data_IF_121613455396
#
_entry.id   IF_121613455396
#
_cell.length_a   1.000
_cell.length_b   1.000
_cell.length_c   1.000
_cell.angle_alpha   90.00
_cell.angle_beta   90.00
_cell.angle_gamma   90.00
#
_symmetry.space_group_name_H-M   'P 1'
#
loop_
_entity.id
_entity.type
_entity.pdbx_description
1 polymer ?
#
# COMPACT_ATOMS: atom_id res chain seq x y z
N UNK A 1 -12.13 7.42 16.12
CA UNK A 1 -11.93 7.48 14.48
C UNK A 1 -12.53 8.93 13.20
N UNK A 2 -11.48 8.79 12.30
CA UNK A 2 -11.74 9.82 12.05
C UNK A 2 -13.16 10.05 11.10
N UNK A 3 -13.53 9.11 10.82
CA UNK A 3 -15.04 8.89 9.98
C UNK A 3 -15.95 9.52 11.20
N UNK A 4 -15.96 9.01 12.52
CA UNK A 4 -16.88 9.40 13.47
C UNK A 4 -17.30 10.95 13.60
N UNK A 5 -15.86 11.70 13.42
CA UNK A 5 -15.51 13.32 13.43
C UNK A 5 -16.36 13.87 12.09
N UNK A 6 -16.52 13.54 11.09
CA UNK A 6 -17.10 13.87 10.14
C UNK A 6 -18.15 13.63 9.77
N UNK A 7 -18.98 12.59 9.78
CA UNK A 7 -20.35 12.12 10.34
C UNK A 7 -20.93 13.11 10.90
N UNK A 8 -20.46 13.26 12.28
CA UNK A 8 -21.01 14.49 13.19
C UNK A 8 -20.92 16.02 12.89
N UNK A 9 -20.76 15.90 11.76
CA UNK A 9 -20.25 17.63 11.36
C UNK A 9 -21.61 17.50 9.87
N UNK A 10 -21.38 16.14 9.56
CA UNK A 10 -22.61 16.88 8.61
C UNK A 10 -24.25 16.58 9.18
N UNK A 11 -24.45 17.63 8.46
CA UNK A 11 -26.04 18.07 8.98
C UNK A 11 -27.40 17.49 8.26
N UNK A 12 -27.30 17.02 7.39
CA UNK A 12 -28.34 16.51 6.50
C UNK A 12 -27.79 14.90 6.37
N UNK A 13 -28.08 14.01 7.56
CA UNK A 13 -27.45 12.77 7.51
C UNK A 13 -29.00 11.96 6.99
N UNK A 14 -29.72 12.41 6.66
CA UNK A 14 -30.87 11.27 5.71
C UNK A 14 -30.38 11.32 4.39
N UNK A 15 -29.45 12.10 3.99
CA UNK A 15 -28.97 12.32 2.26
C UNK A 15 -28.43 10.81 2.31
N UNK A 16 -27.12 10.83 3.61
CA UNK A 16 -26.22 9.26 3.61
C UNK A 16 -27.15 8.18 3.70
N UNK A 17 -27.99 8.31 4.73
CA UNK A 17 -29.16 7.08 4.80
C UNK A 17 -29.59 6.82 3.27
N UNK A 18 -30.20 8.05 2.56
CA UNK A 18 -30.66 7.34 1.33
C UNK A 18 -29.77 7.22 0.38
N UNK A 19 -28.55 7.33 0.14
CA UNK A 19 -27.31 7.11 -0.60
C UNK A 19 -27.15 5.32 -0.32
N UNK A 20 -26.94 5.02 1.07
CA UNK A 20 -27.00 4.15 1.57
C UNK A 20 -27.77 3.15 0.97
N UNK A 21 -29.61 3.22 1.31
CA UNK A 21 -30.20 2.44 1.04
C UNK A 21 -30.01 2.13 -0.48
N UNK A 22 -29.45 3.30 -1.46
CA UNK A 22 -29.69 3.12 -3.02
C UNK A 22 -28.47 2.80 -3.76
N UNK A 23 -27.28 2.93 -2.67
CA UNK A 23 -25.99 2.42 -3.41
C UNK A 23 -26.28 1.41 -4.59
N UNK A 24 -26.60 -0.05 -4.18
CA UNK A 24 -26.58 -0.95 -5.15
C UNK A 24 -28.14 -1.54 -5.25
N UNK A 25 -29.18 0.14 -5.54
CA UNK A 25 -30.36 -0.91 -6.33
C UNK A 25 -30.45 -1.48 -7.37
N UNK A 26 -29.67 -1.09 -7.87
CA UNK A 26 -29.72 -1.68 -9.80
C UNK A 26 -29.00 -2.82 -9.85
N UNK A 27 -28.57 -3.29 -9.08
CA UNK A 27 -27.41 -4.76 -9.19
C UNK A 27 -28.68 -5.90 -9.94
N UNK A 28 -27.89 -6.31 -10.64
CA UNK A 28 -28.21 -7.56 -11.52
C UNK A 28 -29.54 -6.65 -12.44
N UNK A 29 -29.41 -5.68 -12.75
CA UNK A 29 -30.26 -5.39 -13.86
C UNK A 29 -29.72 -5.12 -15.11
N UNK A 30 -28.57 -5.42 -15.58
CA UNK A 30 -27.59 -5.61 -16.75
C UNK A 30 -27.28 -3.99 -16.86
N UNK A 31 -25.85 -3.67 -17.47
CA UNK A 31 -25.54 -2.86 -17.51
C UNK A 31 -24.66 -2.40 -16.48
N UNK A 32 -24.23 -1.07 -16.10
CA UNK A 32 -23.55 -0.20 -15.12
C UNK A 32 -24.58 0.27 -13.66
N UNK A 33 -24.81 -0.36 -12.71
CA UNK A 33 -25.71 -0.52 -12.04
C UNK A 33 -25.20 0.41 -11.32
N UNK A 34 -24.05 1.38 -10.99
CA UNK A 34 -24.22 2.36 -10.12
C UNK A 34 -24.54 3.80 -10.75
N UNK A 35 -24.45 3.98 -12.28
CA UNK A 35 -25.11 4.67 -13.30
C UNK A 35 -26.78 4.47 -13.43
N UNK A 36 -27.28 3.59 -13.22
CA UNK A 36 -28.50 3.15 -13.46
C UNK A 36 -28.71 3.60 -11.87
N UNK A 37 -28.65 3.53 -10.75
CA UNK A 37 -28.94 3.65 -9.39
C UNK A 37 -29.34 5.16 -9.20
N UNK A 38 -27.89 6.01 -9.69
CA UNK A 38 -28.07 7.40 -9.78
C UNK A 38 -29.19 7.85 -10.35
N UNK A 39 -29.70 7.37 -11.45
CA UNK A 39 -30.92 7.97 -12.01
C UNK A 39 -32.35 7.56 -11.09
N UNK A 40 -32.66 6.41 -10.20
CA UNK A 40 -33.49 6.11 -9.84
C UNK A 40 -33.34 6.54 -8.14
N UNK A 41 -32.20 7.07 -7.82
CA UNK A 41 -32.11 7.65 -6.42
C UNK A 41 -32.53 9.15 -6.67
N UNK A 42 -32.43 9.36 -7.61
CA UNK A 42 -32.54 10.93 -8.24
C UNK A 42 -34.51 11.17 -8.20
N UNK A 43 -34.54 10.11 -9.01
CA UNK A 43 -36.25 10.34 -9.25
C UNK A 43 -36.91 9.83 -7.61
N UNK A 44 -36.65 9.31 -7.22
CA UNK A 44 -37.02 8.86 -5.82
C UNK A 44 -37.06 10.17 -5.17
N UNK A 45 -35.86 11.48 -4.63
CA UNK A 45 -35.63 12.57 -3.72
C UNK A 45 -36.70 13.29 -4.26
N UNK A 46 -36.53 13.39 -5.56
CA UNK A 46 -37.58 14.61 -6.35
C UNK A 46 -39.20 14.44 -6.39
N UNK A 47 -39.39 12.89 -6.31
CA UNK A 47 -41.00 12.70 -6.23
C UNK A 47 -41.07 12.80 -4.37
N UNK A 48 -40.11 12.79 -3.74
CA UNK A 48 -40.42 12.67 -2.21
C UNK A 48 -40.20 14.57 -1.54
N UNK A 49 -40.00 15.38 -2.69
CA UNK A 49 -39.97 16.60 -2.59
C UNK A 49 -38.51 17.03 -1.47
N UNK A 50 -37.50 16.95 -1.84
CA UNK A 50 -35.81 16.67 -1.84
C UNK A 50 -35.88 17.94 -3.21
N UNK A 51 -35.23 18.98 -2.71
CA UNK A 51 -34.45 19.76 -3.49
C UNK A 51 -33.43 19.19 -4.50
N UNK A 52 -33.51 19.51 -5.41
CA UNK A 52 -32.40 19.23 -6.78
C UNK A 52 -31.53 18.88 -6.32
N UNK A 53 -30.68 19.76 -5.76
CA UNK A 53 -29.54 20.18 -5.23
C UNK A 53 -29.15 18.71 -4.34
N UNK A 54 -30.13 18.48 -3.43
CA UNK A 54 -29.68 17.31 -2.64
C UNK A 54 -30.45 16.03 -3.42
N UNK A 55 -31.28 15.93 -3.90
CA UNK A 55 -31.40 14.83 -5.19
C UNK A 55 -30.16 14.42 -6.11
N UNK A 56 -29.58 15.24 -6.39
CA UNK A 56 -27.80 15.02 -7.21
C UNK A 56 -27.36 14.62 -6.28
N UNK A 57 -26.78 15.07 -5.29
CA UNK A 57 -26.24 14.63 -4.07
C UNK A 57 -26.20 13.21 -3.90
N UNK A 58 -27.41 12.62 -3.28
CA UNK A 58 -27.68 11.47 -3.52
C UNK A 58 -27.60 10.59 -4.52
N UNK A 59 -27.42 11.13 -5.81
CA UNK A 59 -27.49 10.51 -7.14
C UNK A 59 -26.54 10.30 -7.36
N UNK A 60 -25.45 11.47 -7.37
CA UNK A 60 -23.53 11.51 -7.32
C UNK A 60 -23.03 10.38 -6.26
N UNK A 61 -23.58 10.22 -5.03
CA UNK A 61 -22.91 9.04 -4.13
C UNK A 61 -23.27 7.61 -4.30
N UNK A 62 -24.32 7.44 -5.13
CA UNK A 62 -25.13 6.07 -5.46
C UNK A 62 -24.02 5.68 -6.78
N UNK A 63 -24.00 6.85 -7.64
CA UNK A 63 -23.11 6.64 -8.88
C UNK A 63 -21.68 6.04 -8.11
N UNK A 64 -20.93 6.87 -7.08
CA UNK A 64 -19.37 6.49 -7.33
C UNK A 64 -19.08 6.12 -5.83
N UNK A 65 -19.70 5.30 -5.28
CA UNK A 65 -20.25 4.92 -3.72
C UNK A 65 -18.84 3.86 -4.05
N UNK A 66 -18.50 3.33 -4.96
CA UNK A 66 -17.00 2.19 -4.94
C UNK A 66 -16.06 3.60 -5.17
N UNK A 67 -15.76 4.70 -5.74
CA UNK A 67 -14.54 5.52 -6.71
C UNK A 67 -13.98 5.82 -5.67
N UNK A 68 -13.92 5.58 -3.57
CA UNK A 68 -13.24 5.59 -2.72
C UNK A 68 -12.52 4.16 -2.25
N UNK A 69 -13.08 3.11 -2.14
CA UNK A 69 -12.59 2.25 -2.32
C UNK A 69 -11.87 1.46 -3.00
N UNK A 70 -12.17 1.51 -4.35
CA UNK A 70 -11.27 1.23 -5.02
C UNK A 70 -10.14 2.30 -5.68
N UNK A 71 -10.08 3.31 -5.74
CA UNK A 71 -9.27 4.32 -5.93
C UNK A 71 -8.29 3.86 -4.08
N UNK A 72 -8.37 4.04 -3.11
CA UNK A 72 -7.47 3.51 -2.15
C UNK A 72 -6.62 2.04 -1.89
N UNK A 73 -7.59 1.12 -2.30
CA UNK A 73 -7.30 -0.18 -2.61
C UNK A 73 -6.63 -0.13 -4.07
N UNK A 74 -6.95 -0.20 -5.26
CA UNK A 74 -6.09 -0.28 -5.79
C UNK A 74 -5.22 0.57 -6.82
N UNK A 75 -5.12 1.89 -6.79
CA UNK A 75 -4.20 2.24 -6.81
C UNK A 75 -2.72 2.89 -6.08
N UNK A 76 -1.82 3.37 -6.54
CA UNK A 76 -1.03 4.05 -5.61
C UNK A 76 -1.41 5.29 -5.02
N UNK A 77 -1.72 5.33 -4.03
CA UNK A 77 -2.12 7.07 -2.91
C UNK A 77 -0.92 7.32 -2.21
N UNK A 78 0.00 7.20 -2.74
CA UNK A 78 1.52 8.48 -2.55
C UNK A 78 2.24 8.89 -3.49
N UNK A 79 1.08 8.30 -4.71
CA UNK A 79 1.44 9.45 -6.28
C UNK A 79 0.29 10.63 -6.30
N UNK A 80 0.92 11.68 -6.19
CA UNK A 80 0.03 13.38 -6.51
C UNK A 80 -0.73 13.02 -7.73
N UNK A 81 -0.47 12.46 -8.77
CA UNK A 81 -1.76 12.31 -9.53
C UNK A 81 -2.75 11.42 -9.68
N UNK A 82 -2.60 10.26 -9.10
CA UNK A 82 -3.62 9.79 -8.64
C UNK A 82 -4.58 9.99 -7.58
N UNK A 83 -3.83 11.03 -6.60
CA UNK A 83 -4.46 11.61 -5.79
C UNK A 83 -5.06 12.86 -6.25
N UNK A 84 -4.89 13.81 -7.09
CA UNK A 84 -5.33 14.88 -7.77
C UNK A 84 -5.94 14.14 -9.08
N UNK A 85 -6.45 13.14 -9.45
CA UNK A 85 -7.41 13.03 -10.60
C UNK A 85 -8.97 12.81 -9.62
N UNK A 86 -8.21 11.73 -8.44
CA UNK A 86 -9.69 11.63 -7.54
C UNK A 86 -10.21 12.63 -6.71
N UNK A 87 -9.32 13.68 -6.45
CA UNK A 87 -9.63 15.08 -6.11
C UNK A 87 -10.95 15.53 -7.21
N UNK A 88 -10.23 15.81 -8.75
CA UNK A 88 -11.18 16.27 -9.65
C UNK A 88 -12.92 15.54 -9.94
N UNK A 89 -12.44 14.40 -10.02
CA UNK A 89 -13.45 13.06 -9.98
C UNK A 89 -14.41 13.47 -8.45
N UNK A 90 -14.37 13.92 -7.53
CA UNK A 90 -14.87 14.39 -6.19
C UNK A 90 -15.44 15.78 -6.44
N UNK A 91 -14.42 16.39 -6.63
CA UNK A 91 -14.75 17.78 -6.92
C UNK A 91 -14.77 18.75 -5.84
N UNK A 92 -15.51 18.55 -4.37
CA UNK A 92 -15.52 19.35 -3.50
C UNK A 92 -15.91 18.68 -1.86
N UNK A 93 -15.15 19.05 -0.97
CA UNK A 93 -15.27 18.82 0.28
C UNK A 93 -16.68 18.27 1.16
N UNK A 94 -18.19 18.54 0.40
CA UNK A 94 -19.16 18.12 0.56
C UNK A 94 -18.85 16.85 0.56
N UNK A 95 -18.83 16.45 -1.31
CA UNK A 95 -18.66 15.11 -1.53
C UNK A 95 -17.60 14.54 -0.97
N UNK A 96 -16.49 14.58 -0.99
CA UNK A 96 -15.52 13.92 -0.26
C UNK A 96 -15.99 13.30 1.20
N UNK A 97 -16.56 14.53 1.93
CA UNK A 97 -17.28 13.74 3.39
C UNK A 97 -18.07 12.72 3.07
N UNK A 98 -19.01 12.71 2.24
CA UNK A 98 -20.39 12.02 2.14
C UNK A 98 -19.81 10.87 1.95
N UNK A 99 -18.93 10.64 0.52
CA UNK A 99 -18.33 9.31 0.19
C UNK A 99 -17.36 8.72 1.12
N UNK A 100 -17.14 9.35 1.73
CA UNK A 100 -15.68 8.81 2.64
C UNK A 100 -17.00 7.87 3.58
N UNK A 101 -17.75 8.72 4.34
CA UNK A 101 -18.49 8.04 5.44
C UNK A 101 -19.47 6.72 5.11
N UNK A 102 -20.18 6.81 3.52
CA UNK A 102 -20.61 6.13 2.91
C UNK A 102 -19.66 4.42 2.52
N UNK A 103 -18.68 4.72 2.19
CA UNK A 103 -17.81 3.98 1.75
C UNK A 103 -17.47 3.51 3.28
N UNK A 104 -16.95 3.89 4.45
CA UNK A 104 -16.95 3.67 5.30
C UNK A 104 -18.07 2.56 6.11
N UNK A 105 -19.17 2.99 5.95
CA UNK A 105 -20.37 2.40 6.49
C UNK A 105 -20.65 0.89 5.40
N UNK A 106 -20.40 1.15 4.73
CA UNK A 106 -20.40 0.17 3.40
C UNK A 106 -19.49 -1.24 3.43
N UNK A 107 -18.80 -0.61 3.57
CA UNK A 107 -17.40 -2.06 4.29
C UNK A 107 -18.02 -2.84 5.53
N UNK A 108 -18.05 -1.69 6.57
CA UNK A 108 -18.55 -2.14 7.78
C UNK A 108 -19.77 -3.37 7.63
N UNK A 109 -20.60 -2.73 6.69
CA UNK A 109 -22.00 -3.55 7.18
C UNK A 109 -21.92 -4.75 6.06
N UNK A 110 -20.80 -4.96 4.95
CA UNK A 110 -20.83 -6.00 3.71
C UNK A 110 -19.92 -7.37 4.43
N UNK A 111 -18.63 -6.97 5.36
CA UNK A 111 -17.87 -7.87 6.40
C UNK A 111 -16.87 -7.09 7.21
N UNK A 112 -17.62 -7.38 8.13
CA UNK A 112 -16.93 -6.66 9.54
C UNK A 112 -15.22 -6.58 9.12
N UNK A 113 -14.80 -8.26 8.86
CA UNK A 113 -13.59 -8.17 8.44
C UNK A 113 -12.58 -7.19 7.31
N UNK A 114 -13.69 -6.83 6.55
CA UNK A 114 -12.77 -5.88 5.34
C UNK A 114 -12.75 -4.33 5.98
N UNK A 115 -13.12 -4.05 7.21
CA UNK A 115 -12.63 -2.92 7.49
C UNK A 115 -11.74 -3.19 8.77
N UNK A 116 -10.58 -3.54 8.63
CA UNK A 116 -9.27 -3.04 9.41
C UNK A 116 -8.47 -2.17 9.20
N UNK A 117 -7.81 -2.14 10.21
CA UNK A 117 -6.88 -0.99 10.70
C UNK A 117 -6.21 -0.27 9.34
N UNK A 118 -5.40 -1.24 8.38
CA UNK A 118 -5.15 -0.55 7.14
C UNK A 118 -5.72 -0.25 6.26
N UNK A 119 -7.50 -0.71 6.06
CA UNK A 119 -8.10 -0.07 5.40
C UNK A 119 -8.54 1.40 5.74
N UNK A 120 -8.66 1.49 7.21
CA UNK A 120 -8.65 2.53 7.64
C UNK A 120 -7.97 3.76 7.65
N UNK A 121 -6.83 3.17 7.79
CA UNK A 121 -5.45 4.40 7.22
C UNK A 121 -5.40 4.53 5.68
N UNK A 122 -5.67 3.53 4.70
CA UNK A 122 -5.21 3.97 3.46
C UNK A 122 -6.45 4.90 3.08
N UNK A 123 -8.18 4.68 4.04
CA UNK A 123 -9.38 5.61 3.04
C UNK A 123 -8.77 6.90 3.65
N UNK A 124 -8.06 7.14 5.07
CA UNK A 124 -7.79 8.13 5.97
C UNK A 124 -6.86 8.69 5.55
N UNK A 125 -5.48 8.68 4.58
CA UNK A 125 -4.42 9.25 3.77
C UNK A 125 -5.46 9.61 2.35
N UNK A 126 -5.74 8.88 1.77
CA UNK A 126 -6.59 9.10 0.69
C UNK A 126 -7.71 10.32 0.78
N UNK A 127 -8.02 10.48 2.11
CA UNK A 127 -9.21 11.41 2.33
C UNK A 127 -8.55 12.59 2.86
N UNK A 128 -7.39 12.26 3.50
CA UNK A 128 -6.64 13.71 4.06
C UNK A 128 -5.71 14.34 3.03
N UNK A 129 -5.76 13.57 2.20
CA UNK A 129 -4.54 14.37 0.72
C UNK A 129 -5.47 14.98 0.01
N UNK A 130 -6.91 14.23 -0.48
CA UNK A 130 -7.77 15.05 -1.28
C UNK A 130 -8.47 15.93 -0.50
N UNK A 131 -8.94 16.25 0.61
CA UNK A 131 -8.65 17.38 1.21
C UNK A 131 -8.15 18.22 1.03
N UNK A 132 -6.91 18.57 1.68
CA UNK A 132 -5.85 19.39 1.18
C UNK A 132 -5.95 19.93 -0.20
N UNK A 133 -5.79 19.40 -1.04
CA UNK A 133 -6.48 19.99 -2.75
C UNK A 133 -7.74 20.58 -2.68
N UNK A 134 -8.82 20.01 -2.19
CA UNK A 134 -9.81 20.52 -1.88
C UNK A 134 -10.13 21.58 -1.30
N UNK A 135 -9.24 21.81 -0.23
CA UNK A 135 -9.40 23.39 0.67
C UNK A 135 -8.35 24.10 0.27
N UNK A 136 -7.27 23.96 -0.29
CA UNK A 136 -6.27 25.13 -0.90
C UNK A 136 -7.46 26.22 -2.14
N UNK A 137 -7.41 27.32 -1.77
CA UNK A 137 -6.55 28.03 -1.18
C UNK A 137 -5.00 28.04 -1.94
N UNK A 138 -5.15 28.33 -3.02
CA UNK A 138 -3.19 28.53 -4.36
C UNK A 138 -2.04 27.76 -4.10
N UNK A 139 -2.11 26.89 -2.62
CA UNK A 139 -0.83 26.84 -1.89
C UNK A 139 -0.90 25.33 -2.03
N UNK A 140 -1.64 24.09 -2.41
CA UNK A 140 -1.99 22.87 -1.74
C UNK A 140 -0.72 22.13 -2.97
N UNK A 141 0.14 21.29 -2.45
CA UNK A 141 1.05 20.72 -3.50
C UNK A 141 0.39 20.01 -4.68
N UNK A 142 0.11 20.27 -5.73
CA UNK A 142 -0.97 19.74 -6.95
C UNK A 142 0.32 18.98 -7.74
N UNK A 143 1.51 19.06 -7.64
CA UNK A 143 2.51 18.00 -8.22
C UNK A 143 3.34 17.61 -7.77
N UNK A 144 4.25 16.45 -8.22
CA UNK A 144 5.02 15.46 -7.56
C UNK A 144 6.47 16.62 -6.58
N UNK A 145 6.43 17.54 -7.52
CA UNK A 145 7.50 18.59 -6.62
C UNK A 145 7.40 18.72 -5.37
N UNK A 146 6.41 19.92 -5.49
CA UNK A 146 5.18 20.33 -4.11
C UNK A 146 5.44 19.13 -2.53
N UNK A 147 4.83 17.89 -3.02
CA UNK A 147 4.90 16.99 -2.28
C UNK A 147 6.06 16.42 -1.98
N UNK A 148 6.72 16.50 -2.23
CA UNK A 148 8.39 16.12 -1.86
C UNK A 148 8.97 17.29 -0.79
N UNK A 149 8.77 18.41 -1.25
CA UNK A 149 9.09 19.16 -0.68
C UNK A 149 8.13 20.00 0.56
N UNK A 150 6.92 19.67 0.62
CA UNK A 150 5.86 19.39 1.60
C UNK A 150 6.39 18.25 2.98
N UNK A 151 6.79 17.15 1.99
CA UNK A 151 7.35 15.99 3.01
C UNK A 151 8.40 16.39 3.45
N UNK A 152 9.51 17.10 3.11
CA UNK A 152 10.65 17.10 3.40
C UNK A 152 10.92 18.13 4.28
N UNK A 153 9.99 19.31 4.60
CA UNK A 153 9.82 20.47 4.90
C UNK A 153 9.26 19.87 6.19
N UNK A 154 7.77 18.98 6.40
CA UNK A 154 7.42 18.60 7.45
C UNK A 154 8.60 17.77 8.57
N UNK A 155 9.43 17.14 7.78
CA UNK A 155 10.66 16.46 8.36
C UNK A 155 11.28 17.23 8.94
N UNK A 156 11.67 18.34 8.67
CA UNK A 156 12.58 19.10 8.72
C UNK A 156 11.75 19.80 10.43
N UNK A 157 10.71 20.38 9.97
CA UNK A 157 9.96 20.94 11.19
C UNK A 157 10.05 19.57 12.63
N UNK A 158 9.55 18.36 12.01
CA UNK A 158 10.09 17.16 13.28
C UNK A 158 11.28 17.01 13.63
N UNK A 159 12.19 17.23 12.82
CA UNK A 159 14.08 17.45 13.09
C UNK A 159 13.94 18.57 14.01
N UNK A 160 13.42 19.74 14.26
CA UNK A 160 13.73 20.82 14.55
C UNK A 160 12.70 20.90 16.02
N UNK A 161 11.70 19.97 16.42
CA UNK A 161 10.90 19.86 17.64
C UNK A 161 11.36 18.91 18.28
N UNK A 162 12.37 17.91 18.27
CA UNK A 162 12.76 16.81 18.64
C UNK A 162 13.89 17.10 19.61
N UNK A 163 14.34 16.75 20.56
CA UNK A 163 15.49 17.24 21.65
C UNK A 163 16.82 16.45 20.45
N UNK A 164 16.95 16.60 19.71
CA UNK A 164 17.79 16.20 18.66
C UNK A 164 19.70 16.39 18.71
N UNK A 165 19.75 16.76 20.02
CA UNK A 165 20.96 16.92 20.27
C UNK A 165 22.16 15.97 19.88
N UNK A 166 21.65 15.29 19.84
CA UNK A 166 22.85 13.84 18.63
C UNK A 166 22.85 13.79 17.15
N UNK A 167 21.88 14.70 16.36
CA UNK A 167 21.81 14.77 15.33
C UNK A 167 22.60 16.05 14.79
N UNK A 168 23.32 15.72 13.73
CA UNK A 168 24.02 17.42 13.33
C UNK A 168 22.31 17.37 11.41
N UNK A 169 22.08 18.67 11.69
CA UNK A 169 21.90 19.22 10.57
C UNK A 169 22.16 19.19 9.36
N UNK A 170 23.65 19.09 8.81
CA UNK A 170 24.15 19.12 7.64
C UNK A 170 24.68 17.64 7.51
N UNK A 171 24.67 17.00 8.53
CA UNK A 171 24.85 15.66 8.30
C UNK A 171 23.27 14.71 7.57
N UNK A 172 22.28 15.43 8.16
CA UNK A 172 20.85 14.84 7.74
C UNK A 172 20.22 15.58 6.43
N UNK A 173 20.79 16.29 6.18
CA UNK A 173 20.67 17.11 5.04
C UNK A 173 20.98 16.36 4.17
N UNK A 174 23.00 15.79 3.96
CA UNK A 174 23.12 15.24 3.03
C UNK A 174 23.09 13.91 3.09
N UNK A 175 22.24 13.65 3.69
CA UNK A 175 21.79 12.12 3.59
C UNK A 175 20.21 12.09 3.11
N UNK A 176 19.32 13.22 3.02
CA UNK A 176 18.73 13.19 2.43
C UNK A 176 18.22 13.44 0.75
N UNK A 177 19.80 13.97 0.89
CA UNK A 177 19.91 14.48 -0.96
C UNK A 177 20.84 13.28 -1.33
N UNK A 178 20.96 12.27 -0.23
CA UNK A 178 21.84 10.50 -1.32
C UNK A 178 20.71 10.05 -1.27
N UNK A 179 19.77 9.96 -0.46
CA UNK A 179 18.35 9.30 -0.43
C UNK A 179 17.57 9.15 -1.58
N UNK A 180 17.71 10.76 -2.26
CA UNK A 180 16.73 11.09 -3.71
C UNK A 180 15.16 11.60 -3.18
N UNK A 181 14.77 12.50 -4.19
CA UNK A 181 13.68 12.81 -4.10
C UNK A 181 12.18 11.81 -4.38
N UNK A 182 12.67 10.22 -4.52
CA UNK A 182 11.22 9.25 -4.62
C UNK A 182 11.31 8.96 -3.45
N UNK A 183 12.03 9.09 -2.40
CA UNK A 183 12.18 8.62 -1.14
C UNK A 183 11.02 9.22 -0.35
N UNK A 184 11.29 10.50 -0.25
CA UNK A 184 10.42 11.59 0.37
C UNK A 184 8.41 11.64 -0.64
N UNK A 185 8.49 11.06 -1.66
CA UNK A 185 7.17 10.92 -2.20
C UNK A 185 6.43 9.65 -1.27
N UNK A 186 7.12 8.89 -1.35
CA UNK A 186 6.91 7.51 -1.02
C UNK A 186 6.60 7.14 0.90
N UNK A 187 7.43 7.66 1.64
CA UNK A 187 7.50 7.66 3.00
C UNK A 187 6.87 9.08 3.16
N UNK A 188 6.22 8.55 4.70
CA UNK A 188 5.78 9.83 5.50
C UNK A 188 6.95 10.20 6.59
N UNK A 189 6.49 11.89 7.01
CA UNK A 189 7.80 12.10 7.50
C UNK A 189 7.97 12.00 8.90
N UNK A 190 7.04 11.28 9.34
CA UNK A 190 7.46 10.08 10.69
C UNK A 190 8.14 9.38 10.63
N UNK A 191 8.21 8.28 9.14
CA UNK A 191 9.07 7.33 8.94
C UNK A 191 10.26 7.83 8.65
N UNK A 192 10.58 9.00 7.79
CA UNK A 192 11.41 9.47 7.51
C UNK A 192 12.64 10.62 8.63
N UNK A 193 12.15 11.09 9.32
CA UNK A 193 12.60 11.02 11.24
C UNK A 193 13.11 9.56 11.30
N UNK A 194 12.59 8.89 11.74
CA UNK A 194 12.98 7.50 12.24
C UNK A 194 14.09 6.98 11.37
N UNK A 195 13.89 6.87 9.85
CA UNK A 195 14.88 5.90 9.41
C UNK A 195 16.33 6.85 9.31
N UNK A 196 16.34 7.99 9.37
CA UNK A 196 17.36 9.48 9.46
C UNK A 196 18.47 8.98 10.76
N UNK A 197 16.88 8.97 11.77
CA UNK A 197 17.81 8.50 13.18
C UNK A 197 18.89 7.07 13.09
N UNK A 198 17.80 6.56 12.45
CA UNK A 198 18.36 4.94 12.16
C UNK A 198 19.81 4.85 11.74
N UNK A 199 19.83 5.36 10.26
CA UNK A 199 20.93 5.69 9.43
C UNK A 199 22.29 6.22 10.08
N UNK A 200 22.03 7.32 10.54
CA UNK A 200 23.17 8.19 11.24
C UNK A 200 23.46 7.44 12.00
N UNK A 201 23.03 6.25 12.95
CA UNK A 201 23.70 5.47 14.18
C UNK A 201 24.58 4.47 14.26
N UNK A 202 23.75 4.08 12.73
CA UNK A 202 24.33 2.65 12.26
C UNK A 202 26.09 3.23 11.42
N UNK A 203 26.96 2.22 11.36
CA UNK A 203 27.99 2.10 10.73
C UNK A 203 27.60 2.49 9.30
N UNK A 204 28.41 3.11 8.74
CA UNK A 204 28.27 3.29 7.26
C UNK A 204 28.30 2.33 6.34
N UNK A 205 27.63 2.39 5.40
CA UNK A 205 27.64 0.86 4.71
C UNK A 205 27.56 1.39 3.04
N UNK A 206 28.66 0.99 2.39
CA UNK A 206 29.42 1.46 1.06
C UNK A 206 30.61 1.97 0.54
N UNK A 207 30.85 1.88 -0.10
CA UNK A 207 32.38 1.90 -0.84
C UNK A 207 33.95 2.65 0.06
N UNK A 208 33.23 3.56 0.48
CA UNK A 208 33.99 4.48 1.40
C UNK A 208 34.52 4.02 2.62
N UNK A 209 34.01 2.54 3.27
CA UNK A 209 33.95 1.90 4.20
C UNK A 209 34.87 0.72 3.67
N UNK A 210 36.39 0.29 4.09
CA UNK A 210 36.68 -0.83 3.69
C UNK A 210 36.42 -1.90 4.63
N UNK A 211 35.16 -2.39 5.41
CA UNK A 211 34.55 -2.87 5.89
C UNK A 211 33.37 -3.58 5.43
N UNK A 212 33.08 -4.60 5.94
CA UNK A 212 32.03 -5.72 5.82
C UNK A 212 30.79 -5.14 6.71
N UNK A 213 30.50 -3.78 6.05
CA UNK A 213 29.34 -3.41 7.47
C UNK A 213 28.10 -4.07 7.29
N UNK A 214 27.26 -4.43 8.14
CA UNK A 214 25.86 -5.22 7.50
C UNK A 214 25.31 -4.21 7.47
N UNK A 215 23.90 -4.87 6.54
CA UNK A 215 22.66 -4.48 6.57
C UNK A 215 22.05 -3.72 7.53
N UNK A 216 21.68 -2.28 7.82
CA UNK A 216 20.73 -1.87 8.67
C UNK A 216 19.29 -2.55 8.76
N UNK A 217 19.30 -3.20 9.76
CA UNK A 217 17.51 -3.49 10.17
C UNK A 217 17.27 -2.81 11.17
N UNK A 218 15.76 -2.08 11.23
CA UNK A 218 14.99 -1.76 12.57
C UNK A 218 13.80 -2.11 12.48
N UNK A 219 13.49 -2.43 13.58
CA UNK A 219 11.79 -2.59 13.55
C UNK A 219 11.36 -1.65 14.52
N UNK A 220 10.00 -1.20 14.65
CA UNK A 220 8.95 -0.73 15.47
C UNK A 220 7.47 -0.83 15.30
N UNK A 221 6.90 -0.81 16.41
CA UNK A 221 5.20 -1.16 16.21
C UNK A 221 4.71 -0.49 15.67
N UNK A 222 3.96 -0.65 15.03
CA UNK A 222 2.96 -0.13 13.55
C UNK A 222 1.64 -0.16 14.02
N UNK A 223 0.91 1.05 14.70
CA UNK A 223 -0.02 0.62 15.42
C UNK A 223 -1.37 0.90 14.27
N UNK A 224 -1.42 1.72 13.43
CA UNK A 224 -1.82 2.50 12.29
C UNK A 224 -2.38 0.96 11.37
N UNK A 225 -1.70 0.13 11.13
CA UNK A 225 -2.62 -1.24 10.09
C UNK A 225 -3.12 -2.24 10.88
N UNK A 226 -2.36 -2.50 12.12
CA UNK A 226 -2.87 -3.58 13.16
C UNK A 226 -2.48 -3.46 14.41
N UNK A 227 -2.99 -3.98 15.30
CA UNK A 227 -2.75 -3.30 16.60
C UNK A 227 -1.33 -4.43 17.24
N UNK A 228 -1.05 -5.79 16.53
CA UNK A 228 0.00 -6.43 15.93
C UNK A 228 0.65 -6.47 14.77
N UNK A 229 0.98 -5.43 14.20
CA UNK A 229 1.57 -4.79 13.12
C UNK A 229 3.16 -4.51 13.57
N UNK A 230 4.15 -4.54 12.93
CA UNK A 230 5.52 -4.44 13.06
C UNK A 230 5.74 -3.93 11.93
N UNK A 231 6.52 -2.47 11.70
CA UNK A 231 6.89 -1.82 10.66
C UNK A 231 8.84 -2.41 10.85
N UNK A 232 8.93 -2.89 9.46
CA UNK A 232 10.73 -3.23 9.60
C UNK A 232 11.18 -2.29 8.25
N UNK A 233 12.34 -1.42 8.67
CA UNK A 233 12.73 -0.79 8.01
C UNK A 233 14.43 -1.89 7.47
N UNK A 234 14.44 -1.51 6.30
CA UNK A 234 15.74 -2.35 6.00
C UNK A 234 16.73 -1.49 4.87
N UNK A 235 18.11 -0.74 5.48
CA UNK A 235 18.92 0.02 4.72
C UNK A 235 19.87 -0.88 4.21
N UNK A 236 20.66 -1.01 2.89
CA UNK A 236 21.67 -2.22 2.29
C UNK A 236 21.93 -1.36 1.17
N UNK A 237 23.45 -1.96 1.05
CA UNK A 237 23.79 -1.48 -0.32
C UNK A 237 22.72 -2.45 -1.47
N UNK A 238 22.27 -1.90 -2.42
CA UNK A 238 21.79 -1.78 -3.77
C UNK A 238 22.25 -3.77 -4.24
N UNK A 239 21.23 -4.80 -4.32
CA UNK A 239 21.86 -5.98 -4.66
C UNK A 239 20.41 -6.72 -5.64
N UNK A 240 21.15 -7.30 -6.63
CA UNK A 240 19.92 -8.03 -7.17
C UNK A 240 19.19 -9.20 -6.40
N UNK A 241 17.75 -9.17 -6.11
CA UNK A 241 17.04 -10.03 -4.99
C UNK A 241 16.68 -9.63 -4.08
N UNK A 242 17.03 -8.99 -3.48
CA UNK A 242 16.21 -8.17 -2.11
C UNK A 242 14.91 -8.38 -1.84
N UNK A 243 14.08 -8.12 -2.64
CA UNK A 243 12.71 -8.20 -2.29
C UNK A 243 12.03 -10.14 -1.87
N UNK A 244 13.14 -10.86 -3.38
CA UNK A 244 12.59 -12.42 -2.83
C UNK A 244 13.05 -12.76 -1.87
N UNK A 245 14.14 -12.28 -1.41
CA UNK A 245 15.49 -12.64 -0.22
C UNK A 245 14.31 -12.65 0.84
N UNK A 246 13.84 -11.35 1.02
CA UNK A 246 13.33 -10.68 2.23
C UNK A 246 11.77 -11.58 2.81
N UNK A 247 11.53 -11.20 1.40
CA UNK A 247 10.14 -12.62 1.14
C UNK A 247 9.72 -13.79 1.69
N UNK A 248 11.27 -14.46 1.32
CA UNK A 248 11.66 -15.98 1.81
C UNK A 248 12.15 -15.94 2.96
N UNK A 249 12.64 -14.87 3.49
CA UNK A 249 12.88 -14.86 5.23
C UNK A 249 11.46 -14.60 6.40
N UNK A 250 10.79 -14.11 5.71
CA UNK A 250 9.71 -13.64 6.57
C UNK A 250 8.56 -14.58 6.36
N UNK A 251 8.23 -15.34 5.02
CA UNK A 251 8.14 -16.93 4.92
C UNK A 251 8.55 -17.91 6.06
N UNK A 252 9.59 -17.84 6.18
CA UNK A 252 10.54 -18.81 6.62
C UNK A 252 9.84 -18.84 8.07
N UNK A 253 9.43 -17.55 9.17
CA UNK A 253 9.35 -16.88 10.36
C UNK A 253 7.96 -16.77 10.51
N UNK A 254 7.23 -17.72 9.32
CA UNK A 254 5.74 -17.39 9.48
C UNK A 254 5.09 -15.76 9.42
N UNK A 255 5.80 -15.07 9.27
CA UNK A 255 5.43 -13.08 9.24
C UNK A 255 4.59 -13.69 7.92
N UNK A 256 3.44 -12.68 7.83
CA UNK A 256 2.51 -12.29 6.85
C UNK A 256 3.02 -11.00 6.65
N UNK A 257 3.05 -10.05 5.27
CA UNK A 257 3.61 -8.89 4.91
C UNK A 257 2.02 -8.44 4.48
N UNK A 258 1.85 -6.97 4.73
CA UNK A 258 0.66 -6.20 4.54
C UNK A 258 1.05 -5.22 3.66
N UNK A 259 2.08 -4.67 3.91
CA UNK A 259 2.73 -3.37 2.61
C UNK A 259 4.06 -3.54 2.64
N UNK A 260 4.59 -2.96 1.74
CA UNK A 260 5.72 -3.35 1.21
C UNK A 260 6.50 -1.78 0.40
N UNK A 261 6.87 -1.00 0.77
CA UNK A 261 7.75 -0.10 -0.33
C UNK A 261 8.57 -0.12 -0.86
N UNK A 262 9.38 0.19 -1.48
CA UNK A 262 10.99 -0.83 -2.00
C UNK A 262 11.60 0.68 -3.09
N UNK A 263 12.64 0.76 -1.94
CA UNK A 263 13.09 2.17 -3.16
C UNK A 263 14.74 1.99 -3.32
N UNK A 264 14.80 1.75 -4.31
CA UNK A 264 16.39 2.18 -5.11
C UNK A 264 16.71 3.57 -5.31
N UNK A 265 17.42 4.15 -3.57
CA UNK A 265 17.69 5.34 -3.62
C UNK A 265 18.51 5.84 -4.91
N UNK A 266 19.33 6.48 -5.13
CA UNK A 266 20.24 7.37 -6.21
C UNK A 266 21.77 6.88 -6.04
N UNK A 267 22.15 5.98 -6.29
CA UNK A 267 23.57 5.49 -5.86
C UNK A 267 23.79 4.20 -5.17
N UNK A 268 22.94 3.09 -5.77
CA UNK A 268 23.86 2.07 -5.03
C UNK A 268 23.47 1.42 -3.92
N UNK A 269 21.99 2.39 -3.28
CA UNK A 269 21.26 1.68 -1.81
C UNK A 269 20.23 1.21 -2.50
N UNK A 270 19.42 0.49 -1.34
CA UNK A 270 18.21 -0.18 -1.11
C UNK A 270 17.17 0.24 -0.03
N UNK A 271 16.29 0.98 0.26
CA UNK A 271 15.64 1.47 1.44
C UNK A 271 14.26 0.61 1.26
N UNK A 272 14.18 -0.32 1.96
CA UNK A 272 13.05 -1.16 2.14
C UNK A 272 11.87 -1.10 3.43
N UNK A 273 10.85 -0.64 3.23
CA UNK A 273 9.79 -0.68 4.35
C UNK A 273 8.54 -1.73 4.22
N UNK A 274 8.70 -2.56 4.83
CA UNK A 274 7.90 -3.32 5.42
C UNK A 274 6.66 -3.39 6.45
N UNK A 275 5.86 -3.74 6.17
CA UNK A 275 4.67 -3.73 7.58
C UNK A 275 4.28 -5.38 7.23
N UNK A 276 4.80 -5.74 8.43
CA UNK A 276 4.27 -7.28 8.79
C UNK A 276 3.51 -7.50 10.20
N UNK A 277 2.48 -8.57 10.10
CA UNK A 277 1.62 -8.97 11.05
C UNK A 277 2.31 -10.39 11.15
N UNK A 278 2.26 -10.36 12.38
CA UNK A 278 3.08 -11.37 13.57
C UNK A 278 1.83 -12.24 13.88
N UNK A 279 1.12 -13.35 13.64
CA UNK A 279 -0.14 -14.26 13.97
C UNK A 279 0.25 -14.46 15.01
N UNK A 280 1.32 -15.22 15.81
CA UNK A 280 2.24 -15.13 17.28
C UNK A 280 2.12 -14.33 18.18
N UNK A 281 1.89 -12.79 17.70
CA UNK A 281 1.98 -11.93 18.41
C UNK A 281 3.25 -11.86 19.35
N UNK A 282 4.45 -12.58 18.83
CA UNK A 282 5.70 -12.72 19.95
C UNK A 282 6.43 -11.32 18.93
N UNK A 283 6.67 -11.03 17.79
CA UNK A 283 7.55 -10.31 17.55
C UNK A 283 7.66 -8.66 18.51
N UNK A 284 6.85 -8.40 18.43
CA UNK A 284 6.78 -6.90 19.49
C UNK A 284 7.20 -6.99 20.96
N UNK A 285 6.88 -7.91 21.44
CA UNK A 285 7.35 -8.28 23.14
C UNK A 285 8.32 -9.21 23.65
N UNK A 286 9.10 -9.68 22.56
CA UNK A 286 10.31 -11.19 22.42
C UNK A 286 11.25 -10.12 22.00
N UNK A 287 11.98 -9.83 22.39
CA UNK A 287 13.36 -9.43 21.84
C UNK A 287 14.28 -10.51 21.49
N UNK A 288 14.09 -11.74 21.41
CA UNK A 288 14.73 -12.87 20.78
C UNK A 288 14.39 -13.02 19.25
N UNK A 289 13.09 -13.09 18.91
CA UNK A 289 12.42 -13.31 18.05
C UNK A 289 12.60 -11.82 17.07
N UNK A 290 12.94 -10.57 17.89
CA UNK A 290 13.42 -9.62 16.88
C UNK A 290 14.60 -9.90 16.20
N UNK A 291 15.71 -10.38 17.33
CA UNK A 291 17.41 -10.32 16.99
C UNK A 291 17.23 -11.37 15.83
N UNK A 292 16.46 -12.70 16.39
CA UNK A 292 16.39 -13.53 15.23
C UNK A 292 16.20 -13.26 13.77
N UNK A 293 15.12 -12.42 13.76
CA UNK A 293 14.65 -11.71 12.72
C UNK A 293 15.78 -10.76 11.67
N UNK A 294 16.07 -9.52 12.29
CA UNK A 294 17.42 -9.27 12.15
C UNK A 294 18.56 -9.67 11.39
N UNK A 295 18.84 -11.26 12.34
CA UNK A 295 19.93 -11.67 11.89
C UNK A 295 19.69 -12.59 11.07
N UNK A 296 18.64 -13.19 10.51
CA UNK A 296 18.29 -13.70 9.26
C UNK A 296 18.27 -12.99 8.33
N UNK A 297 17.72 -11.77 7.98
CA UNK A 297 17.73 -10.60 6.95
C UNK A 297 19.25 -10.13 7.17
N UNK A 298 20.07 -9.87 7.74
CA UNK A 298 21.12 -9.49 7.82
C UNK A 298 22.61 -10.70 7.44
N UNK A 299 22.01 -11.84 7.74
CA UNK A 299 22.84 -13.12 7.21
C UNK A 299 22.50 -13.87 5.26
N UNK A 300 21.05 -13.20 4.97
CA UNK A 300 20.96 -13.57 3.56
C UNK A 300 21.14 -12.62 2.81
N UNK A 301 21.17 -11.36 2.79
CA UNK A 301 21.70 -10.30 2.22
C UNK A 301 23.05 -10.08 1.72
N UNK A 302 24.02 -10.92 2.94
CA UNK A 302 25.14 -11.38 3.15
C UNK A 302 25.66 -12.58 2.06
N UNK A 303 24.86 -13.59 2.15
CA UNK A 303 24.94 -14.54 0.79
C UNK A 303 23.98 -14.60 0.12
N UNK A 304 23.73 -13.91 -1.02
CA UNK A 304 22.30 -13.84 -1.79
C UNK A 304 22.12 -14.46 -2.39
N UNK A 305 21.76 -16.15 -1.99
CA UNK A 305 21.87 -17.20 -2.82
C UNK A 305 20.31 -17.28 -2.99
N UNK A 306 19.93 -18.11 -4.35
CA UNK A 306 18.29 -17.95 -4.42
C UNK A 306 17.85 -18.69 -3.38
N UNK A 307 16.79 -17.44 -2.95
CA UNK A 307 15.41 -18.31 -1.54
C UNK A 307 15.40 -19.30 -1.49
N UNK A 308 15.61 -20.43 -0.28
CA UNK A 308 14.79 -21.60 -0.79
C UNK A 308 13.68 -20.89 -0.30
N UNK A 309 12.52 -21.49 -0.94
CA UNK A 309 11.04 -21.60 -0.18
C UNK A 309 11.27 -23.39 -0.07
N UNK A 310 10.09 -22.22 1.45
CA UNK A 310 9.35 -23.55 2.10
C UNK A 310 8.77 -23.73 1.78
N UNK A 311 8.52 -25.34 1.07
CA UNK A 311 7.35 -26.26 0.64
C UNK A 311 6.51 -26.49 2.44
N UNK A 312 5.39 -25.30 2.66
CA UNK A 312 4.69 -25.53 3.48
C UNK A 312 3.48 -26.12 2.97
N UNK A 313 2.98 -27.50 3.99
CA UNK A 313 1.69 -27.86 3.27
C UNK A 313 0.45 -26.90 3.37
N UNK A 314 -0.33 -26.93 2.13
CA UNK A 314 -1.66 -26.30 2.30
C UNK A 314 -2.89 -27.03 3.25
N UNK A 315 -3.07 -26.24 4.36
CA UNK A 315 -3.69 -26.08 5.74
C UNK A 315 -5.29 -27.12 4.69
N UNK A 316 -5.78 -28.25 5.45
CA UNK A 316 -6.88 -28.76 4.65
C UNK A 316 -8.45 -28.26 4.38
N UNK A 317 -8.48 -26.69 5.42
CA UNK A 317 -9.24 -26.25 5.15
C UNK A 317 -8.97 -25.11 3.41
N UNK A 318 -8.03 -24.54 3.65
CA UNK A 318 -7.61 -23.76 2.46
C UNK A 318 -8.06 -24.83 1.00
N UNK A 319 -7.95 -26.27 1.36
CA UNK A 319 -8.12 -27.36 -0.15
C UNK A 319 -9.78 -27.51 -0.45
N UNK A 320 -11.01 -26.80 0.35
CA UNK A 320 -12.42 -26.75 0.04
C UNK A 320 -12.61 -25.38 -1.33
N UNK A 321 -11.41 -24.52 -1.12
CA UNK A 321 -11.46 -23.46 -2.01
C UNK A 321 -10.99 -22.99 -3.50
N UNK A 322 -11.91 -23.04 -4.33
CA UNK A 322 -11.64 -22.98 -5.62
C UNK A 322 -10.91 -21.63 -6.19
N UNK A 323 -10.54 -21.29 -5.79
CA UNK A 323 -9.63 -19.62 -6.27
C UNK A 323 -8.80 -19.73 -7.19
N UNK A 324 -9.17 -19.55 -8.71
CA UNK A 324 -8.50 -19.40 -9.77
C UNK A 324 -7.52 -17.99 -10.04
N UNK A 325 -6.07 -18.58 -10.17
CA UNK A 325 -4.80 -17.79 -10.40
C UNK A 325 -5.50 -16.40 -11.39
N UNK A 326 -5.80 -15.45 -11.23
CA UNK A 326 -5.91 -14.24 -12.38
C UNK A 326 -4.77 -13.07 -12.47
N UNK A 327 -3.86 -13.01 -13.54
CA UNK A 327 -3.24 -12.05 -13.09
C UNK A 327 -3.20 -10.70 -14.39
N UNK A 328 -3.45 -9.42 -14.05
CA UNK A 328 -3.83 -8.93 -15.09
C UNK A 328 -2.26 -7.25 -14.88
N UNK A 329 -2.18 -6.67 -16.10
CA UNK A 329 -1.52 -5.80 -15.54
C UNK A 329 -1.91 -4.32 -16.64
N UNK A 330 -1.42 -3.62 -15.81
CA UNK A 330 -2.09 -1.98 -16.22
C UNK A 330 -0.83 -1.09 -16.37
N UNK A 331 -0.58 -0.80 -17.13
CA UNK A 331 0.72 0.66 -17.69
C UNK A 331 0.00 2.04 -17.08
N UNK A 332 1.22 2.60 -15.80
CA UNK A 332 0.89 3.64 -15.17
C UNK A 332 1.57 4.71 -16.15
N UNK A 333 1.24 5.63 -16.67
CA UNK A 333 1.80 6.43 -17.62
C UNK A 333 2.83 7.79 -16.36
N UNK A 334 1.93 7.81 -15.27
CA UNK A 334 2.97 9.03 -14.59
C UNK A 334 4.09 8.34 -14.06
N UNK A 335 4.02 6.97 -13.85
CA UNK A 335 5.36 6.33 -13.25
C UNK A 335 6.39 5.86 -13.83
N UNK A 336 5.73 5.48 -15.54
CA UNK A 336 6.19 4.50 -16.37
C UNK A 336 6.42 3.30 -15.94
N UNK A 337 5.84 2.89 -14.84
CA UNK A 337 6.21 0.72 -14.58
C UNK A 337 4.60 0.42 -14.87
N UNK A 338 4.54 -0.86 -14.76
CA UNK A 338 3.67 -1.91 -14.40
C UNK A 338 2.72 -1.68 -13.44
N UNK A 339 1.09 -1.69 -13.31
CA UNK A 339 0.61 -2.48 -12.49
C UNK A 339 0.30 -3.66 -12.27
N UNK A 340 0.78 -4.42 -11.92
CA UNK A 340 0.83 -6.32 -11.91
C UNK A 340 -0.62 -6.50 -10.52
N UNK A 341 -1.70 -6.63 -11.12
CA UNK A 341 -3.16 -7.30 -10.07
C UNK A 341 -2.94 -8.85 -10.12
N UNK A 342 -2.51 -9.34 -8.86
CA UNK A 342 -2.62 -10.74 -8.70
C UNK A 342 -3.86 -11.47 -8.00
N UNK A 343 -4.52 -12.13 -8.39
CA UNK A 343 -5.74 -12.50 -7.43
C UNK A 343 -5.91 -14.27 -7.42
N UNK A 344 -5.65 -14.68 -6.14
CA UNK A 344 -5.13 -16.19 -6.08
C UNK A 344 -5.55 -16.48 -4.80
N UNK A 345 -5.57 -17.96 -4.23
CA UNK A 345 -5.79 -18.65 -3.10
C UNK A 345 -4.54 -17.47 -2.45
N UNK A 346 -4.68 -17.52 -1.05
CA UNK A 346 -3.98 -17.23 0.32
C UNK A 346 -3.15 -18.18 0.60
N UNK A 347 -1.92 -18.82 -0.21
CA UNK A 347 -1.19 -19.94 0.88
C UNK A 347 -0.02 -19.56 1.23
N UNK A 348 0.49 -20.80 2.38
CA UNK A 348 1.52 -20.16 3.41
C UNK A 348 3.05 -20.37 2.07
N UNK A 349 3.30 -19.14 1.74
CA UNK A 349 4.61 -18.80 1.01
C UNK A 349 4.49 -18.07 -0.44
N UNK A 350 3.25 -17.50 -0.69
CA UNK A 350 2.60 -16.67 -1.52
C UNK A 350 4.00 -15.98 -1.92
N UNK A 351 3.79 -14.85 -1.61
CA UNK A 351 4.88 -13.60 -1.80
C UNK A 351 6.16 -14.43 -1.64
N UNK A 352 6.58 -15.47 -1.07
CA UNK A 352 8.20 -16.00 -1.49
C UNK A 352 8.63 -16.43 -2.61
N UNK A 353 7.14 -17.22 -3.57
CA UNK A 353 7.03 -18.11 -4.84
C UNK A 353 6.99 -16.91 -5.97
N UNK A 354 6.17 -16.04 -5.69
CA UNK A 354 5.66 -14.60 -6.19
C UNK A 354 7.41 -13.97 -6.49
N UNK A 355 8.80 -13.53 -5.41
CA UNK A 355 9.32 -12.86 -5.46
C UNK A 355 10.32 -14.04 -6.08
N UNK A 356 10.34 -15.02 -5.95
CA UNK A 356 11.19 -16.05 -6.68
C UNK A 356 10.85 -15.84 -8.55
N UNK A 357 9.66 -15.92 -8.76
CA UNK A 357 9.23 -15.77 -10.43
C UNK A 357 10.39 -14.09 -10.57
N UNK A 358 9.79 -13.14 -9.95
CA UNK A 358 10.35 -12.22 -10.30
C UNK A 358 11.46 -12.20 -10.72
N UNK A 359 12.11 -12.51 -9.62
CA UNK A 359 13.77 -12.88 -9.66
C UNK A 359 14.68 -13.52 -10.83
N UNK A 360 13.62 -14.58 -11.33
CA UNK A 360 13.70 -15.40 -12.14
C UNK A 360 13.73 -14.75 -13.44
N UNK A 361 12.67 -14.21 -13.24
CA UNK A 361 12.22 -13.12 -14.95
C UNK A 361 13.27 -11.95 -14.78
N UNK A 362 13.30 -11.83 -14.24
CA UNK A 362 14.66 -10.50 -13.66
C UNK A 362 13.77 -9.20 -13.63
N UNK A 363 12.33 -8.92 -12.96
CA UNK A 363 11.82 -8.24 -12.44
C UNK A 363 12.05 -7.19 -11.59
N UNK A 364 11.79 -6.26 -11.35
CA UNK A 364 12.30 -4.76 -10.16
C UNK A 364 10.83 -4.69 -9.93
N UNK A 365 10.92 -4.52 -8.32
CA UNK A 365 9.45 -4.18 -7.67
C UNK A 365 9.82 -3.04 -6.96
N UNK A 366 9.00 -2.16 -7.11
CA UNK A 366 9.08 -0.56 -6.65
C UNK A 366 7.69 -0.40 -5.48
N UNK A 367 7.07 -1.17 -5.31
CA UNK A 367 6.18 -1.57 -4.51
C UNK A 367 5.50 -2.35 -4.15
N UNK A 368 4.80 -3.05 -3.08
CA UNK A 368 3.59 -4.15 -2.84
C UNK A 368 2.55 -3.54 -2.13
N UNK A 369 1.56 -3.96 -2.64
CA UNK A 369 0.39 -4.15 -1.53
C UNK A 369 -0.21 -5.42 -1.52
N UNK A 370 -0.39 -5.82 -0.15
CA UNK A 370 -0.75 -7.07 0.12
C UNK A 370 -1.91 -7.47 0.44
N UNK A 371 -2.95 -7.79 0.52
CA UNK A 371 -3.99 -7.97 0.75
C UNK A 371 -5.46 -9.15 0.41
N UNK A 372 -5.43 -9.48 1.86
CA UNK A 372 -6.15 -10.76 2.46
C UNK A 372 -7.39 -10.33 1.97
N UNK A 373 -8.47 -11.73 1.56
CA UNK A 373 -9.58 -11.08 1.82
C UNK A 373 -10.47 -12.24 2.27
N UNK A 374 -10.78 -12.90 2.97
CA UNK A 374 -11.11 -14.17 3.21
C UNK A 374 -9.91 -15.64 3.17
N UNK A 375 -10.37 -16.37 2.14
CA UNK A 375 -9.08 -17.27 1.67
C UNK A 375 -8.49 -16.55 0.36
N UNK A 376 -8.88 -15.38 -0.19
CA UNK A 376 -8.42 -14.83 -1.19
C UNK A 376 -6.96 -13.84 -1.32
N UNK A 377 -5.98 -14.17 -1.57
CA UNK A 377 -4.51 -13.03 -1.98
C UNK A 377 -5.27 -12.27 -2.74
N UNK A 378 -5.06 -11.09 -2.99
CA UNK A 378 -5.29 -9.65 -4.04
C UNK A 378 -4.34 -8.70 -3.88
N UNK A 379 -3.20 -9.32 -4.31
CA UNK A 379 -1.88 -8.49 -4.30
C UNK A 379 -1.43 -7.82 -5.63
N UNK A 380 -0.89 -6.55 -4.93
CA UNK A 380 -0.58 -5.99 -6.43
C UNK A 380 0.76 -5.18 -6.20
N UNK A 381 1.61 -5.19 -7.53
CA UNK A 381 2.69 -4.83 -7.23
C UNK A 381 3.24 -3.72 -8.58
N UNK A 382 4.02 -2.61 -8.15
CA UNK A 382 4.57 -1.81 -9.49
C UNK A 382 5.94 -2.63 -9.71
N UNK A 383 5.59 -2.81 -11.03
CA UNK A 383 6.98 -3.65 -11.18
C UNK A 383 7.69 -2.63 -13.09
N UNK A 384 8.89 -2.92 -13.00
CA UNK A 384 9.75 -2.34 -13.98
C UNK A 384 10.65 -3.86 -14.75
N UNK A 385 11.38 -3.39 -15.97
CA UNK A 385 12.86 -4.28 -16.08
C UNK A 385 13.76 -3.95 -15.21
N UNK A 386 14.93 -4.34 -14.95
CA UNK A 386 16.10 -4.17 -14.09
C UNK A 386 17.20 -2.65 -14.62
N UNK A 387 16.36 -1.84 -15.29
CA UNK A 387 16.71 -0.83 -16.12
C UNK A 387 15.77 0.39 -15.74
N UNK A 388 15.10 0.17 -15.05
CA UNK A 388 13.86 1.08 -14.23
C UNK A 388 12.90 1.52 -15.98
N UNK A 389 12.56 0.35 -16.88
CA UNK A 389 12.10 0.44 -17.89
C UNK A 389 10.68 -0.31 -18.22
N UNK A 390 9.66 0.25 -19.10
CA UNK A 390 7.96 -0.54 -18.77
C UNK A 390 8.60 -1.75 -19.39
N UNK A 391 8.49 -2.75 -19.15
CA UNK A 391 8.25 -4.18 -19.63
C UNK A 391 7.11 -4.22 -21.20
N UNK A 392 7.97 -4.99 -21.92
CA UNK A 392 7.93 -5.17 -23.40
C UNK A 392 6.22 -5.97 -22.85
N UNK A 393 5.74 -6.52 -24.14
CA UNK A 393 4.23 -7.29 -24.48
C UNK A 393 4.43 -8.74 -24.20
N UNK A 394 5.86 -9.16 -24.91
CA UNK A 394 6.39 -10.57 -24.24
C UNK A 394 7.00 -10.69 -23.06
N UNK A 395 7.54 -9.56 -22.27
CA UNK A 395 7.86 -10.11 -20.63
C UNK A 395 6.95 -9.79 -20.39
N UNK A 396 5.60 -9.14 -20.45
CA UNK A 396 4.47 -9.64 -19.58
C UNK A 396 4.15 -10.82 -19.53
N UNK A 397 3.78 -11.69 -20.58
CA UNK A 397 3.10 -12.88 -21.20
C UNK A 397 4.08 -14.17 -20.79
N UNK A 398 5.43 -13.64 -20.88
CA UNK A 398 6.07 -14.73 -20.17
C UNK A 398 5.82 -14.90 -18.78
N UNK A 399 6.02 -13.01 -18.16
CA UNK A 399 5.50 -13.12 -16.85
C UNK A 399 4.52 -14.02 -16.23
N UNK A 400 3.30 -13.74 -16.84
CA UNK A 400 2.05 -14.20 -16.24
C UNK A 400 2.06 -15.57 -16.38
N UNK A 401 2.72 -15.87 -17.92
CA UNK A 401 2.52 -17.74 -17.61
C UNK A 401 3.91 -18.32 -16.12
N UNK A 402 4.42 -17.68 -16.29
CA UNK A 402 5.50 -17.88 -15.13
C UNK A 402 4.95 -18.15 -13.75
N UNK A 403 4.17 -17.06 -13.42
CA UNK A 403 3.51 -16.73 -12.64
C UNK A 403 2.35 -17.73 -12.28
N UNK A 404 1.34 -17.69 -13.29
CA UNK A 404 -0.19 -18.76 -13.18
C UNK A 404 0.44 -20.15 -12.97
N UNK A 405 1.84 -21.03 -13.82
CA UNK A 405 2.41 -22.16 -13.48
C UNK A 405 2.92 -22.10 -12.03
N UNK A 406 4.14 -21.49 -11.06
CA UNK A 406 4.53 -21.19 -9.84
C UNK A 406 3.05 -21.53 -9.12
N UNK A 407 1.96 -20.65 -9.37
CA UNK A 407 0.85 -20.91 -8.07
C UNK A 407 -0.14 -22.15 -8.32
N UNK A 408 0.11 -22.49 -9.51
CA UNK A 408 -1.08 -23.85 -10.09
C UNK A 408 -0.68 -24.98 -9.40
N UNK A 409 0.94 -25.14 -9.64
CA UNK A 409 1.36 -26.57 -9.21
C UNK A 409 1.27 -27.34 -8.40
N UNK A 410 0.81 -27.21 -7.10
CA UNK A 410 0.07 -27.49 -5.97
C UNK A 410 -1.50 -28.13 -5.90
N UNK A 411 -2.54 -28.15 -6.69
CA UNK A 411 -4.13 -28.40 -6.54
C UNK A 411 -3.91 -29.92 -6.97
N UNK A 412 -2.84 -30.74 -7.97
CA UNK A 412 -2.27 -32.28 -8.49
C UNK A 412 -2.00 -32.80 -7.20
N UNK A 413 -1.39 -32.40 -6.67
CA UNK A 413 -0.73 -33.98 -4.90
C UNK A 413 -1.20 -34.06 -4.37
N UNK A 414 -2.37 -35.48 -4.87
CA UNK A 414 -3.26 -36.14 -4.36
C UNK A 414 -2.78 -36.66 -3.50
#
# INVERSE_FOLDING_TARGET
>A
PLVSSIFQRIERKEILVLAAMFHDIAKGRGGNHSQLGEIESIEFCLAHGMSTADANLVGWLTRYHLLMSMTAQKKDISDPEVVTLFADLVGNVTHLNHLYVLTVADMNATNPQLWNSWRATLMKQLYSQTRRILRADIDAPTNRQDMISATRKQALIMLDNVDNQHMNRDEVLRLWDDLGDEYFLREIAEDILWHTEAILNHPPIGRASNADSPPLVVLREHRELALDAVQVFVYTQDQVNLFAVTMAVFDQMNLDVLDARIITATRDFALDSYVLLDRSGTLLVDSDSQQELKQRLIDAFKNPTSPKLTNKRIPRQLKHFNVATTINFEFNEASSQHIMSLETLDQPGLLARVGQVFLQQQIEVHAARITTLGERAEDMFYISDQNDQALSADKLKMLKTALIDSLSLRNDAI
#
